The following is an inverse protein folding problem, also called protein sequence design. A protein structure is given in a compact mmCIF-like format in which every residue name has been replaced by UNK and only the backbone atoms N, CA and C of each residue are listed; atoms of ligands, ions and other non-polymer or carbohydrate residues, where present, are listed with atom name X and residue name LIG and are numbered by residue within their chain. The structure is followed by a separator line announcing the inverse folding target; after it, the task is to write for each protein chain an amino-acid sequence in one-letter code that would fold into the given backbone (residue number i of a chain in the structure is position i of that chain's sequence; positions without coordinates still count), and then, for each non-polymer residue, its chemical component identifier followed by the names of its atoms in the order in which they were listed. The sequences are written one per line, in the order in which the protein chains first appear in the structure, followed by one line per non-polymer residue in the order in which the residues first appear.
data_IF_151531068618
#
_entry.id   IF_151531068618
#
_cell.length_a   1.000
_cell.length_b   1.000
_cell.length_c   1.000
_cell.angle_alpha   90.00
_cell.angle_beta   90.00
_cell.angle_gamma   90.00
#
_symmetry.space_group_name_H-M   'P 1'
#
loop_
_entity.id
_entity.type
_entity.pdbx_description
1 polymer ?
#
# COMPACT_ATOMS: atom_id res chain seq x y z
N UNK A 1 2.10 25.03 4.55
CA UNK A 1 2.23 25.01 2.81
C UNK A 1 3.28 24.20 2.06
N UNK A 2 3.52 22.05 2.21
CA UNK A 2 4.66 21.85 1.31
C UNK A 2 4.67 22.37 0.39
N UNK A 3 5.90 22.65 0.04
CA UNK A 3 6.42 23.31 -1.12
C UNK A 3 6.61 21.99 -1.96
N UNK A 4 6.39 21.47 -3.27
CA UNK A 4 6.38 20.51 -4.49
C UNK A 4 7.90 20.37 -4.25
N UNK A 5 8.39 18.86 -4.31
CA UNK A 5 9.66 18.80 -4.58
C UNK A 5 9.96 18.82 -5.45
N UNK A 6 11.53 19.13 -6.16
CA UNK A 6 12.20 19.27 -7.38
C UNK A 6 12.27 18.13 -7.86
N UNK A 7 12.88 16.71 -7.45
CA UNK A 7 12.99 15.42 -7.78
C UNK A 7 11.77 13.99 -7.16
N UNK A 8 11.08 13.51 -8.01
CA UNK A 8 10.42 13.34 -7.41
C UNK A 8 10.93 10.97 -7.67
N UNK A 9 10.43 10.27 -6.90
CA UNK A 9 10.67 9.01 -7.50
C UNK A 9 9.53 8.36 -7.40
N UNK A 10 9.28 7.85 -8.82
CA UNK A 10 7.91 7.60 -9.51
C UNK A 10 7.96 5.68 -8.94
N UNK A 11 6.77 5.32 -8.18
CA UNK A 11 6.70 4.14 -7.87
C UNK A 11 5.46 3.40 -7.98
N UNK A 12 5.35 2.72 -9.46
CA UNK A 12 4.00 2.04 -9.88
C UNK A 12 3.74 0.83 -8.99
N UNK A 13 2.51 0.58 -8.25
CA UNK A 13 2.00 -0.63 -7.49
C UNK A 13 1.70 -1.62 -8.68
N UNK A 14 1.46 -2.49 -8.63
CA UNK A 14 1.19 -3.90 -9.62
C UNK A 14 0.23 -4.23 -8.89
N UNK A 15 -0.86 -5.17 -9.05
CA UNK A 15 -1.62 -5.55 -7.85
C UNK A 15 -1.53 -6.70 -6.98
N UNK A 16 -2.04 -6.55 -5.83
CA UNK A 16 -1.54 -7.46 -4.37
C UNK A 16 -0.32 -6.22 -4.15
N UNK A 17 0.78 -4.86 -4.82
CA UNK A 17 1.23 -4.28 -4.37
C UNK A 17 1.71 -3.25 -2.55
N UNK A 18 2.45 -3.85 -2.23
CA UNK A 18 2.42 -2.68 -0.69
C UNK A 18 3.78 -1.77 -1.02
N UNK A 19 3.54 -0.21 -0.27
CA UNK A 19 4.11 0.63 -0.02
C UNK A 19 4.45 1.10 1.18
N UNK A 20 4.71 1.12 2.29
CA UNK A 20 4.92 2.18 3.37
C UNK A 20 6.13 2.75 3.83
N UNK A 21 6.54 4.28 3.57
CA UNK A 21 7.54 4.56 3.66
C UNK A 21 7.17 6.56 4.23
N UNK A 22 8.44 6.71 3.61
CA UNK A 22 8.38 9.20 3.54
C UNK A 22 9.75 9.04 2.35
N UNK A 23 9.30 10.13 2.10
CA UNK A 23 10.34 11.00 1.52
C UNK A 23 9.62 11.16 -0.19
N UNK A 24 10.36 12.10 -0.95
CA UNK A 24 9.68 12.40 -2.11
C UNK A 24 9.30 11.43 -3.02
N UNK A 25 8.39 10.72 -3.01
CA UNK A 25 7.84 9.33 -3.49
C UNK A 25 6.52 9.25 -3.62
N UNK A 26 6.18 9.75 -5.18
CA UNK A 26 4.88 9.40 -5.79
C UNK A 26 4.68 7.83 -5.89
N UNK A 27 3.85 7.52 -5.60
CA UNK A 27 2.93 6.28 -5.29
C UNK A 27 1.96 6.58 -6.01
N UNK A 28 1.70 5.04 -7.37
CA UNK A 28 0.95 5.32 -7.98
C UNK A 28 0.58 3.69 -8.54
N UNK A 29 -0.77 3.68 -9.11
CA UNK A 29 -1.16 2.16 -9.86
C UNK A 29 -2.46 2.75 -10.37
N UNK A 30 -2.82 1.57 -11.19
CA UNK A 30 -3.95 1.64 -11.91
C UNK A 30 -4.81 0.55 -11.81
N UNK A 31 -6.16 0.99 -11.61
CA UNK A 31 -7.58 0.37 -11.18
C UNK A 31 -8.28 0.38 -11.32
N UNK A 32 -9.19 -0.86 -11.66
CA UNK A 32 -10.22 -1.42 -12.30
C UNK A 32 -11.58 -1.75 -11.51
N UNK A 33 -11.69 -2.59 -11.06
CA UNK A 33 -12.38 -3.22 -9.95
C UNK A 33 -11.76 -3.14 -8.23
N UNK A 34 -10.47 -3.19 -8.44
CA UNK A 34 -9.68 -3.26 -7.27
C UNK A 34 -9.56 -2.23 -6.54
N UNK A 35 -9.35 -2.16 -5.48
CA UNK A 35 -9.02 -1.10 -4.60
C UNK A 35 -8.03 -0.68 -4.02
N UNK A 36 -7.80 0.35 -3.85
CA UNK A 36 -6.49 1.18 -3.04
C UNK A 36 -7.04 1.49 -1.85
N UNK A 37 -5.89 0.96 -0.52
CA UNK A 37 -5.76 1.47 0.60
C UNK A 37 -4.84 2.31 0.72
N UNK A 38 -5.14 3.96 1.52
CA UNK A 38 -3.93 4.65 1.35
C UNK A 38 -4.09 5.70 2.79
N UNK A 39 -2.90 5.20 3.25
CA UNK A 39 -2.55 6.10 4.46
C UNK A 39 -1.54 7.35 4.48
N UNK A 40 -1.92 8.05 5.06
CA UNK A 40 -0.78 9.32 5.24
C UNK A 40 -0.62 9.89 6.76
N UNK A 41 0.48 10.03 7.69
CA UNK A 41 0.77 10.67 8.67
C UNK A 41 1.36 11.74 8.46
N UNK A 42 0.45 13.00 8.80
CA UNK A 42 0.82 14.21 8.71
C UNK A 42 2.21 15.20 9.36
N UNK A 43 2.12 14.45 10.61
CA UNK A 43 2.97 15.08 11.35
C UNK A 43 4.62 14.40 10.51
N UNK A 44 4.10 13.02 10.71
CA UNK A 44 5.78 11.90 10.70
C UNK A 44 6.12 12.03 9.13
N UNK A 45 4.80 12.67 8.44
CA UNK A 45 5.33 12.51 6.70
C UNK A 45 5.51 11.21 6.17
N UNK A 46 5.33 9.90 6.80
CA UNK A 46 4.84 8.38 6.15
C UNK A 46 3.77 8.67 5.39
N UNK A 47 3.32 7.76 4.37
CA UNK A 47 2.29 7.47 4.15
C UNK A 47 2.74 6.02 3.19
N UNK A 48 1.95 5.68 2.71
CA UNK A 48 1.57 4.50 1.80
C UNK A 48 0.33 3.93 1.28
N UNK A 49 0.66 3.16 0.16
CA UNK A 49 -0.25 2.62 -0.53
C UNK A 49 -0.40 1.33 -0.41
N UNK A 50 -2.10 0.22 -0.52
CA UNK A 50 -1.45 -1.01 -0.75
C UNK A 50 -2.78 -0.98 -1.98
N UNK A 51 -2.07 -2.02 -3.11
CA UNK A 51 -3.24 -2.33 -4.52
C UNK A 51 -3.86 -3.54 -4.15
N UNK A 52 -5.36 -3.69 -3.45
CA UNK A 52 -6.00 -4.64 -2.86
C UNK A 52 -6.84 -5.33 -3.83
N UNK A 53 -6.83 -6.54 -4.12
CA UNK A 53 -7.28 -7.18 -5.29
C UNK A 53 -9.19 -8.01 -4.64
N UNK A 54 -9.01 -8.56 -3.41
CA UNK A 54 -9.88 -9.32 -2.78
C UNK A 54 -9.67 -8.79 -1.02
N UNK A 55 -10.86 -8.73 -0.66
CA UNK A 55 -11.42 -8.72 1.26
C UNK A 55 -10.35 -9.74 1.66
N UNK A 56 -10.78 -11.00 1.42
CA UNK A 56 -10.41 -12.14 2.46
C UNK A 56 -9.35 -12.81 1.58
N UNK A 57 -8.76 -13.77 2.28
CA UNK A 57 -7.60 -14.79 2.08
C UNK A 57 -8.96 -15.97 1.66
N UNK A 58 -8.79 -16.99 0.69
CA UNK A 58 -9.70 -17.89 0.49
C UNK A 58 -9.49 -18.91 1.23
N UNK A 59 -9.93 -19.53 2.15
CA UNK A 59 -10.35 -20.13 3.21
C UNK A 59 -9.11 -21.67 3.10
N UNK A 60 -8.94 -21.97 1.86
CA UNK A 60 -8.18 -23.27 1.36
C UNK A 60 -6.56 -22.82 1.61
N UNK A 61 -6.14 -21.74 1.23
CA UNK A 61 -5.24 -20.91 1.55
C UNK A 61 -4.70 -20.43 3.20
N UNK A 62 -3.91 -22.36 3.51
CA UNK A 62 -3.31 -21.97 4.82
C UNK A 62 -1.70 -21.15 4.42
N UNK A 63 -1.80 -20.53 3.78
CA UNK A 63 -0.48 -19.75 3.73
C UNK A 63 0.21 -19.36 4.86
N UNK A 64 1.74 -20.14 5.01
CA UNK A 64 2.76 -19.62 5.26
C UNK A 64 3.03 -18.16 5.79
N UNK A 65 3.53 -17.76 6.73
CA UNK A 65 3.59 -16.31 7.80
C UNK A 65 3.03 -15.33 7.05
N UNK A 66 3.79 -14.96 6.03
CA UNK A 66 3.72 -14.02 5.14
C UNK A 66 2.43 -13.28 4.71
N UNK A 67 2.60 -12.15 5.40
CA UNK A 67 1.14 -11.41 4.72
C UNK A 67 1.25 -11.28 3.22
N UNK A 68 0.22 -10.67 2.70
CA UNK A 68 -0.17 -10.48 1.39
C UNK A 68 -0.65 -9.27 1.09
N UNK A 69 -0.56 -8.18 0.41
CA UNK A 69 -1.43 -6.74 0.47
C UNK A 69 -2.52 -7.11 -0.46
N UNK A 70 -2.45 -8.01 -1.63
CA UNK A 70 -4.07 -8.47 -2.44
C UNK A 70 -4.65 -8.30 -1.76
N UNK A 71 -4.88 -9.03 -0.11
CA UNK A 71 -5.96 -9.08 0.49
C UNK A 71 -6.00 -8.11 1.38
N UNK A 72 -7.22 -7.33 1.70
CA UNK A 72 -7.63 -5.87 2.44
C UNK A 72 -7.20 -6.45 3.76
N UNK A 73 -7.56 -7.88 4.86
CA UNK A 73 -7.28 -8.22 5.84
C UNK A 73 -6.06 -7.96 6.12
N UNK A 74 -5.13 -8.83 4.82
CA UNK A 74 -3.74 -8.70 5.32
C UNK A 74 -2.79 -7.18 5.40
N UNK A 75 -3.32 -6.32 4.36
CA UNK A 75 -2.75 -4.78 3.79
C UNK A 75 -2.71 -4.19 5.18
N UNK A 76 -4.01 -4.23 5.99
CA UNK A 76 -4.35 -3.71 7.18
C UNK A 76 -3.07 -3.94 8.30
N UNK A 77 -2.94 -5.20 7.78
CA UNK A 77 -2.02 -6.05 9.28
C UNK A 77 -0.62 -5.17 8.78
N UNK A 78 0.15 -5.41 7.55
CA UNK A 78 1.21 -4.69 6.92
C UNK A 78 1.25 -3.68 7.62
N UNK A 79 0.27 -2.42 7.29
CA UNK A 79 0.75 -0.89 7.47
C UNK A 79 0.52 -0.93 9.22
N UNK A 80 -0.09 -2.24 10.18
CA UNK A 80 0.34 -1.86 11.04
C UNK A 80 1.31 -2.28 12.18
N UNK A 81 1.87 -2.93 10.77
CA UNK A 81 3.14 -3.70 11.24
C UNK A 81 4.34 -2.89 10.82
N UNK A 82 4.41 -2.00 9.75
CA UNK A 82 5.59 -0.88 9.49
C UNK A 82 5.49 0.10 10.10
#
# INVERSE_FOLDING_TARGET
MISEPDTVIDLFLQPGGFYWGKGNIRIRTLLGSCVSICFWHPSLLYGGMAHVMLPFRPSSIHSDDSLNAKYAEDAFQLFLKS
#
